data_IF_745912776420
#
_entry.id   IF_745912776420
#
_cell.length_a   1.000
_cell.length_b   1.000
_cell.length_c   1.000
_cell.angle_alpha   90.00
_cell.angle_beta   90.00
_cell.angle_gamma   90.00
#
_symmetry.space_group_name_H-M   'P 1'
#
loop_
_entity.id
_entity.type
_entity.pdbx_description
1 polymer ?
#
# COMPACT_ATOMS: atom_id res chain seq x y z
N UNK A 1 16.84 20.35 -2.65
CA UNK A 1 15.93 19.54 -3.62
C UNK A 1 15.50 18.66 -3.01
N UNK A 2 14.15 18.44 -2.98
CA UNK A 2 12.94 17.58 -2.49
C UNK A 2 12.86 16.24 -3.15
N UNK A 3 12.89 15.50 -3.00
CA UNK A 3 12.80 13.98 -3.90
C UNK A 3 11.62 13.67 -3.34
N UNK A 4 10.22 13.65 -4.28
CA UNK A 4 8.79 13.28 -3.84
C UNK A 4 8.33 12.70 -5.37
N UNK A 5 9.30 11.27 -6.16
CA UNK A 5 9.36 10.68 -6.97
C UNK A 5 8.76 9.21 -6.62
N UNK A 6 8.01 9.05 -5.71
CA UNK A 6 7.50 7.95 -5.89
C UNK A 6 8.19 6.73 -5.03
N UNK A 7 7.70 5.07 -4.81
CA UNK A 7 8.79 4.11 -4.37
C UNK A 7 9.49 4.12 -5.15
N UNK A 8 10.05 4.57 -6.15
CA UNK A 8 10.82 3.73 -7.28
C UNK A 8 11.51 4.92 -8.00
N UNK A 9 12.09 6.38 -6.41
CA UNK A 9 12.34 6.98 -6.70
C UNK A 9 14.19 7.01 -7.53
N UNK A 10 14.21 7.67 -8.43
CA UNK A 10 14.98 8.35 -9.10
C UNK A 10 16.26 9.03 -8.58
N UNK A 11 15.70 10.14 -7.58
CA UNK A 11 16.27 10.71 -6.93
C UNK A 11 17.08 10.24 -5.73
N UNK A 12 16.34 9.27 -5.02
CA UNK A 12 16.25 8.22 -4.08
C UNK A 12 17.87 7.73 -4.61
N UNK A 13 17.97 6.73 -6.01
CA UNK A 13 18.95 6.10 -6.67
C UNK A 13 20.09 6.63 -6.96
N UNK A 14 20.18 7.88 -7.18
CA UNK A 14 21.26 8.85 -7.64
C UNK A 14 21.92 9.08 -6.12
N UNK A 15 21.42 9.61 -5.34
CA UNK A 15 21.82 10.78 -4.11
C UNK A 15 22.36 9.10 -2.88
N UNK A 16 21.56 7.97 -2.97
CA UNK A 16 21.54 6.84 -1.95
C UNK A 16 21.73 5.88 -2.08
N UNK A 17 21.84 5.30 -3.53
CA UNK A 17 22.22 4.23 -3.98
C UNK A 17 21.12 3.26 -4.64
N UNK A 18 21.23 2.22 -4.48
CA UNK A 18 20.62 1.15 -6.07
C UNK A 18 19.31 0.90 -4.67
N UNK A 19 18.18 0.47 -5.65
CA UNK A 19 16.81 0.39 -5.19
C UNK A 19 16.44 -0.86 -3.52
N UNK A 20 17.18 -1.69 -4.29
CA UNK A 20 17.71 -3.41 -3.41
C UNK A 20 17.96 -3.02 -1.83
N UNK A 21 18.81 -1.61 -1.77
CA UNK A 21 19.69 -1.94 0.02
C UNK A 21 17.94 -1.16 0.13
N UNK A 22 17.46 -0.85 0.17
CA UNK A 22 16.21 -0.26 0.57
C UNK A 22 14.60 -0.47 0.94
N UNK A 23 14.44 -1.34 -0.45
CA UNK A 23 13.18 -2.01 -0.61
C UNK A 23 12.73 -3.20 0.25
N UNK A 24 11.66 -3.49 0.70
CA UNK A 24 11.37 -5.02 1.66
C UNK A 24 10.10 -5.61 0.65
N UNK A 25 10.47 -6.31 -0.36
CA UNK A 25 8.76 -7.06 -0.39
C UNK A 25 8.77 -7.96 0.55
N UNK A 26 7.59 -7.47 0.66
CA UNK A 26 6.76 -8.65 1.71
C UNK A 26 5.98 -10.02 1.12
N UNK A 27 6.53 -10.53 0.18
CA UNK A 27 6.16 -11.83 -0.85
C UNK A 27 4.97 -11.68 -1.80
N UNK A 28 4.42 -10.32 -1.77
CA UNK A 28 2.98 -10.53 -2.51
C UNK A 28 3.42 -9.61 -3.57
N UNK A 29 2.56 -9.49 -4.58
CA UNK A 29 2.41 -8.41 -5.77
C UNK A 29 0.87 -8.57 -5.49
N UNK A 30 0.89 -7.04 -6.20
CA UNK A 30 -0.97 -6.68 -6.92
C UNK A 30 -0.77 -6.38 -8.26
N UNK A 31 -1.81 -6.43 -8.92
CA UNK A 31 -2.61 -5.53 -9.74
C UNK A 31 -3.63 -4.88 -9.61
N UNK A 32 -4.33 -3.90 -10.80
CA UNK A 32 -5.20 -2.95 -10.43
C UNK A 32 -5.43 -2.77 -11.70
N UNK A 33 -6.48 -3.12 -12.65
CA UNK A 33 -6.90 -2.13 -13.40
C UNK A 33 -8.62 -1.93 -13.63
N UNK A 34 -8.36 -0.95 -14.30
CA UNK A 34 -10.14 -0.17 -14.19
C UNK A 34 -11.02 -1.25 -15.19
N UNK A 35 -12.65 -1.51 -15.02
CA UNK A 35 -13.47 -2.47 -15.72
C UNK A 35 -14.58 -1.62 -15.73
N UNK A 36 -15.35 -2.18 -16.51
CA UNK A 36 -16.46 -1.30 -16.31
C UNK A 36 -17.50 -1.62 -15.27
N UNK A 37 -18.37 -0.44 -14.92
CA UNK A 37 -19.08 -1.18 -13.83
C UNK A 37 -20.11 -1.91 -13.95
N UNK A 38 -20.16 -3.36 -14.72
CA UNK A 38 -20.78 -4.18 -14.78
C UNK A 38 -21.57 -4.71 -13.76
N UNK A 39 -21.09 -4.25 -12.43
CA UNK A 39 -21.54 -5.20 -10.81
C UNK A 39 -22.64 -4.34 -10.17
N UNK A 40 -22.78 -3.00 -11.41
CA UNK A 40 -23.72 -2.00 -10.82
C UNK A 40 -23.21 -1.30 -8.93
N UNK A 41 -22.14 -1.40 -9.08
CA UNK A 41 -21.70 -1.15 -7.71
C UNK A 41 -21.67 0.55 -7.51
N UNK A 42 -22.03 0.99 -5.91
CA UNK A 42 -22.28 2.10 -5.07
C UNK A 42 -21.61 2.56 -4.27
N UNK A 43 -20.53 3.00 -4.28
CA UNK A 43 -20.04 3.56 -2.71
C UNK A 43 -19.55 2.01 -2.08
N UNK A 44 -19.62 0.65 -2.77
CA UNK A 44 -19.02 -0.43 -2.58
C UNK A 44 -18.41 -1.39 -2.68
N UNK A 45 -17.67 -2.16 -2.30
CA UNK A 45 -16.42 -3.23 -2.33
C UNK A 45 -17.25 -4.42 -2.01
N UNK A 46 -16.77 -5.14 -3.01
CA UNK A 46 -17.25 -7.39 -2.76
C UNK A 46 -15.57 -7.42 -2.73
N UNK A 47 -15.35 -8.52 -1.94
CA UNK A 47 -14.00 -9.14 -1.83
C UNK A 47 -14.45 -10.23 -2.09
N UNK A 48 -13.47 -11.11 -3.00
CA UNK A 48 -13.65 -12.59 -3.43
C UNK A 48 -12.27 -13.02 -2.86
N UNK A 49 -12.11 -14.08 -1.56
CA UNK A 49 -10.80 -14.89 -1.11
C UNK A 49 -10.84 -15.73 -1.38
N UNK A 50 -9.47 -16.32 -2.16
CA UNK A 50 -9.01 -17.82 -2.41
C UNK A 50 -8.28 -18.22 -1.62
N UNK A 51 -7.80 -19.60 -1.29
CA UNK A 51 -6.46 -19.70 -0.48
C UNK A 51 -5.18 -19.41 -1.48
N UNK A 52 -4.81 -18.37 -0.61
CA UNK A 52 -3.59 -17.82 -1.08
C UNK A 52 -3.33 -16.69 -2.32
N UNK A 53 -4.65 -16.24 -2.24
CA UNK A 53 -5.20 -15.22 -3.16
C UNK A 53 -6.60 -14.18 -2.90
N UNK A 54 -6.45 -13.14 -3.22
CA UNK A 54 -7.44 -12.10 -3.36
C UNK A 54 -7.91 -11.37 -4.71
N UNK A 55 -9.06 -11.07 -4.59
CA UNK A 55 -10.09 -10.44 -5.82
C UNK A 55 -10.69 -9.49 -4.76
N UNK A 56 -10.48 -7.62 -5.31
CA UNK A 56 -11.67 -7.19 -4.54
C UNK A 56 -11.81 -6.07 -5.62
N UNK A 57 -12.98 -6.09 -5.79
CA UNK A 57 -13.75 -4.68 -7.04
C UNK A 57 -14.91 -4.16 -6.02
N UNK A 58 -14.64 -2.91 -6.70
CA UNK A 58 -14.95 -1.46 -5.77
C UNK A 58 -15.73 -0.49 -6.89
N UNK A 59 -16.45 0.37 -6.67
CA UNK A 59 -16.62 1.44 -7.53
C UNK A 59 -16.64 2.77 -6.12
N UNK A 60 -16.00 3.93 -6.90
CA UNK A 60 -16.12 5.37 -5.72
C UNK A 60 -17.34 6.05 -6.57
N UNK A 61 -17.45 6.22 -7.96
CA UNK A 61 -18.55 6.55 -8.64
C UNK A 61 -19.26 5.41 -9.72
N UNK A 62 -20.73 5.42 -10.04
CA UNK A 62 -21.20 4.47 -10.78
C UNK A 62 -21.13 4.27 -12.05
N UNK A 63 -20.11 4.99 -12.66
CA UNK A 63 -19.08 5.12 -13.65
C UNK A 63 -18.67 3.78 -14.29
N UNK A 64 -17.44 3.45 -13.23
CA UNK A 64 -16.05 2.77 -13.62
C UNK A 64 -15.99 2.20 -11.99
N UNK A 65 -15.73 0.74 -11.78
CA UNK A 65 -15.67 0.14 -11.24
C UNK A 65 -13.55 -0.40 -11.16
N UNK A 66 -13.41 -0.23 -9.98
CA UNK A 66 -11.73 -0.60 -9.86
C UNK A 66 -11.63 -2.22 -9.47
N UNK A 67 -10.70 -2.94 -10.18
CA UNK A 67 -10.42 -4.38 -9.54
C UNK A 67 -9.06 -4.50 -8.90
N UNK A 68 -9.05 -5.12 -8.23
CA UNK A 68 -7.35 -5.59 -7.60
C UNK A 68 -6.90 -6.53 -7.52
N UNK A 69 -6.36 -7.37 -7.78
CA UNK A 69 -5.70 -8.38 -7.34
C UNK A 69 -4.67 -8.53 -6.51
N UNK A 70 -4.47 -9.32 -5.44
CA UNK A 70 -3.50 -9.45 -4.49
C UNK A 70 -3.19 -11.33 -4.41
N UNK A 71 -2.16 -11.17 -4.34
CA UNK A 71 -1.27 -12.83 -4.80
C UNK A 71 0.40 -12.49 -4.26
N UNK A 72 0.79 -13.80 -4.00
CA UNK A 72 2.37 -13.78 -3.55
C UNK A 72 2.77 -13.63 -5.16
N UNK A 73 4.44 -12.58 -4.87
CA UNK A 73 5.14 -12.53 -5.97
C UNK A 73 5.85 -13.66 -6.36
N UNK A 74 6.05 -13.58 -7.88
CA UNK A 74 6.59 -14.61 -8.82
C UNK A 74 8.44 -14.84 -8.10
N UNK A 75 8.84 -15.85 -7.63
CA UNK A 75 10.47 -15.66 -7.24
C UNK A 75 11.52 -14.79 -8.07
N UNK A 76 10.82 -14.93 -9.58
CA UNK A 76 12.12 -13.79 -9.92
C UNK A 76 10.82 -12.38 -10.46
N UNK A 77 11.20 -11.92 -10.04
CA UNK A 77 10.73 -9.70 -10.20
C UNK A 77 10.71 -9.79 -12.19
N UNK A 78 9.27 -9.35 -12.77
CA UNK A 78 9.38 -9.47 -13.61
C UNK A 78 9.77 -8.05 -14.11
N UNK A 79 10.16 -7.69 -15.47
CA UNK A 79 10.79 -5.87 -15.83
C UNK A 79 9.30 -5.63 -15.65
N UNK A 80 9.15 -4.35 -15.00
CA UNK A 80 8.39 -3.41 -14.63
C UNK A 80 7.90 -2.33 -16.23
N UNK A 81 8.78 -3.06 -17.16
CA UNK A 81 8.28 -2.34 -18.29
C UNK A 81 7.69 -3.56 -19.41
N UNK A 82 7.67 -4.69 -18.83
CA UNK A 82 7.13 -5.95 -19.71
C UNK A 82 5.37 -6.63 -19.50
N UNK A 83 4.72 -5.48 -19.47
CA UNK A 83 3.11 -5.55 -19.12
C UNK A 83 2.47 -6.93 -19.87
N UNK A 84 2.83 -7.41 -20.82
CA UNK A 84 2.25 -8.29 -21.17
C UNK A 84 3.14 -9.16 -20.51
N UNK A 85 4.28 -9.31 -20.05
CA UNK A 85 4.71 -10.76 -18.79
C UNK A 85 3.80 -10.12 -17.32
N UNK A 86 3.49 -9.16 -17.25
CA UNK A 86 2.64 -9.27 -15.80
C UNK A 86 1.56 -9.20 -16.25
N UNK A 87 0.21 -9.13 -17.29
CA UNK A 87 -0.53 -9.71 -17.46
C UNK A 87 -1.01 -11.19 -17.64
N UNK A 88 0.20 -11.59 -18.03
CA UNK A 88 0.28 -13.30 -18.58
C UNK A 88 0.36 -13.63 -17.25
N UNK A 89 0.86 -13.81 -16.16
CA UNK A 89 1.07 -13.58 -14.57
C UNK A 89 0.07 -13.83 -13.96
N UNK A 90 -0.71 -12.60 -14.09
CA UNK A 90 -1.91 -12.54 -13.26
C UNK A 90 -3.48 -13.39 -14.31
N UNK A 91 -3.45 -13.46 -15.25
CA UNK A 91 -4.17 -14.29 -15.84
C UNK A 91 -3.65 -15.57 -15.34
N UNK A 92 -2.35 -16.71 -15.53
CA UNK A 92 -1.96 -17.79 -14.79
C UNK A 92 -2.42 -18.00 -13.63
N UNK A 93 -2.27 -17.00 -12.65
CA UNK A 93 -2.32 -17.07 -11.57
C UNK A 93 -3.82 -16.81 -11.00
N UNK A 94 -5.05 -16.37 -11.53
CA UNK A 94 -5.90 -16.02 -11.49
C UNK A 94 -7.32 -17.40 -12.25
N UNK A 95 -6.18 -18.05 -13.17
CA UNK A 95 -7.50 -18.81 -14.10
C UNK A 95 -8.24 -19.60 -13.46
N UNK A 96 -8.07 -20.60 -12.32
CA UNK A 96 -9.20 -21.08 -11.39
C UNK A 96 -9.76 -20.37 -10.37
N UNK A 97 -10.15 -18.88 -10.11
CA UNK A 97 -10.60 -17.99 -9.10
C UNK A 97 -11.45 -17.88 -8.98
N UNK A 98 -12.68 -17.99 -10.18
CA UNK A 98 -14.02 -18.33 -9.60
C UNK A 98 -14.70 -17.04 -9.87
N UNK A 99 -15.88 -16.65 -9.67
CA UNK A 99 -16.47 -15.48 -9.45
C UNK A 99 -16.44 -14.80 -10.44
N UNK A 100 -16.44 -13.57 -10.48
CA UNK A 100 -15.99 -12.70 -11.48
C UNK A 100 -14.48 -12.77 -12.27
N UNK A 101 -13.61 -13.81 -11.59
CA UNK A 101 -12.05 -13.04 -11.97
C UNK A 101 -11.85 -13.62 -13.30
N UNK A 102 -12.97 -14.31 -14.43
CA UNK A 102 -12.85 -14.47 -15.53
C UNK A 102 -13.16 -13.10 -16.24
N UNK A 103 -14.11 -12.77 -16.13
CA UNK A 103 -14.68 -11.58 -16.20
C UNK A 103 -13.40 -10.35 -16.56
N UNK A 104 -13.24 -10.03 -15.14
CA UNK A 104 -12.01 -9.30 -14.53
C UNK A 104 -10.58 -9.38 -15.71
N UNK A 105 -10.30 -10.65 -15.67
CA UNK A 105 -9.36 -11.06 -16.23
C UNK A 105 -9.57 -10.70 -17.95
N UNK A 106 -10.82 -10.75 -18.88
CA UNK A 106 -10.81 -10.61 -19.90
C UNK A 106 -11.21 -9.06 -20.02
N UNK A 107 -11.49 -8.46 -19.41
CA UNK A 107 -11.01 -6.83 -19.40
C UNK A 107 -9.65 -6.35 -19.21
N UNK A 108 -8.95 -6.56 -18.32
CA UNK A 108 -7.66 -6.41 -18.02
C UNK A 108 -6.50 -6.20 -19.43
N UNK A 109 -6.80 -6.71 -20.85
CA UNK A 109 -5.49 -5.94 -21.68
C UNK A 109 -5.92 -4.38 -22.36
N UNK A 110 -7.32 -4.03 -21.97
CA UNK A 110 -8.30 -3.25 -22.89
C UNK A 110 -7.97 -2.02 -21.17
N UNK A 111 -7.62 -2.33 -20.09
CA UNK A 111 -7.56 -1.38 -19.14
C UNK A 111 -6.90 -0.28 -18.98
N UNK A 112 -7.15 0.92 -19.51
CA UNK A 112 -6.17 1.76 -20.04
C UNK A 112 -5.40 2.55 -18.83
N UNK A 113 -5.48 1.92 -17.45
CA UNK A 113 -4.16 2.20 -16.45
C UNK A 113 -4.29 0.72 -15.56
N UNK A 114 -4.08 -0.22 -16.35
CA UNK A 114 -2.84 -1.25 -15.87
C UNK A 114 -1.87 -0.90 -14.80
N UNK A 115 -2.11 -1.66 -13.80
CA UNK A 115 -0.73 -1.74 -13.02
C UNK A 115 -0.63 -3.09 -12.24
N UNK A 116 1.25 -3.12 -12.47
CA UNK A 116 1.29 -4.33 -11.14
C UNK A 116 2.69 -3.32 -10.59
N UNK A 117 2.90 -4.33 -9.21
CA UNK A 117 3.63 -4.08 -8.47
C UNK A 117 4.15 -5.02 -7.63
N UNK A 118 5.06 -5.76 -7.45
CA UNK A 118 5.36 -5.81 -5.93
C UNK A 118 5.02 -5.29 -4.36
N UNK A 119 4.23 -5.49 -3.57
CA UNK A 119 3.96 -4.96 -2.06
C UNK A 119 5.40 -5.08 -1.76
N UNK A 120 6.09 -3.99 -1.69
CA UNK A 120 7.08 -3.32 -1.10
C UNK A 120 7.16 -2.10 -0.08
N UNK A 121 8.09 -2.26 0.87
CA UNK A 121 8.49 -0.73 1.70
C UNK A 121 10.06 -0.90 1.18
N UNK A 122 9.90 1.11 1.47
CA UNK A 122 10.97 1.50 1.41
C UNK A 122 11.58 1.91 3.14
N UNK A 123 12.96 1.60 3.41
CA UNK A 123 13.15 1.33 4.72
C UNK A 123 14.47 1.89 4.50
N UNK A 124 15.00 3.67 5.01
CA UNK A 124 16.13 4.54 4.93
C UNK A 124 16.89 4.76 6.19
N UNK A 125 17.47 4.77 6.72
CA UNK A 125 18.16 5.22 7.82
C UNK A 125 17.78 6.76 8.17
N UNK A 126 18.88 7.20 7.01
CA UNK A 126 18.86 8.56 7.14
C UNK A 126 17.81 9.19 5.26
N UNK A 127 16.66 10.27 5.84
CA UNK A 127 16.13 10.25 4.51
C UNK A 127 16.36 12.08 3.91
N UNK A 128 17.83 12.07 4.13
CA UNK A 128 18.53 13.40 3.75
C UNK A 128 19.79 12.81 3.53
N UNK A 129 20.68 14.09 2.61
CA UNK A 129 21.90 13.52 2.22
C UNK A 129 22.35 15.13 1.71
N UNK A 130 23.13 15.89 2.59
CA UNK A 130 23.49 17.25 1.70
C UNK A 130 22.58 18.23 1.61
N UNK A 131 22.73 18.32 0.40
CA UNK A 131 20.65 19.35 0.01
C UNK A 131 19.77 18.68 -0.27
N UNK A 132 19.65 17.71 -0.41
CA UNK A 132 18.69 16.54 -0.86
C UNK A 132 17.86 16.20 0.69
N UNK A 133 16.58 15.96 0.14
CA UNK A 133 15.71 15.47 1.37
C UNK A 133 14.89 14.50 0.58
N UNK A 134 14.43 13.86 0.80
CA UNK A 134 13.51 12.76 0.54
C UNK A 134 12.25 12.34 1.19
N UNK A 135 10.76 12.43 0.47
CA UNK A 135 9.67 12.60 1.38
C UNK A 135 8.73 11.45 1.00
N UNK A 136 7.58 11.12 1.48
CA UNK A 136 6.74 10.36 0.97
C UNK A 136 7.19 8.61 0.57
N UNK A 137 6.36 8.16 -0.77
CA UNK A 137 7.39 6.57 -0.76
C UNK A 137 8.39 6.76 -0.88
N UNK A 138 8.98 7.75 -1.64
CA UNK A 138 10.14 7.67 -1.73
C UNK A 138 11.16 7.94 -0.91
N UNK A 139 10.95 7.84 0.54
CA UNK A 139 11.72 7.79 1.98
C UNK A 139 10.87 6.65 2.77
N UNK A 140 9.67 6.51 2.40
CA UNK A 140 9.33 5.52 3.34
C UNK A 140 7.91 5.14 3.33
N UNK A 141 7.82 4.60 2.08
CA UNK A 141 6.59 4.01 1.29
C UNK A 141 6.37 2.63 2.63
N UNK A 142 5.10 2.95 2.86
CA UNK A 142 4.33 1.69 3.66
C UNK A 142 3.54 0.73 3.13
N UNK A 143 3.67 0.52 1.50
CA UNK A 143 3.46 -0.70 0.76
C UNK A 143 1.67 -0.27 1.05
N UNK A 144 1.18 -0.23 -0.40
CA UNK A 144 -0.43 0.02 -0.98
C UNK A 144 -1.22 -0.52 0.36
N UNK A 145 -0.77 -1.65 1.48
CA UNK A 145 -1.79 -2.41 2.16
C UNK A 145 -1.66 -1.91 3.58
N UNK A 146 -1.19 -0.81 3.54
CA UNK A 146 -0.81 -0.32 4.90
C UNK A 146 -2.21 0.92 4.72
N UNK A 147 -2.90 1.47 4.21
CA UNK A 147 -4.05 2.72 4.08
C UNK A 147 -3.18 3.64 4.20
N UNK A 148 -1.76 3.61 4.49
CA UNK A 148 -1.18 5.01 5.34
C UNK A 148 -0.57 5.95 4.36
N UNK A 149 -0.11 5.53 3.22
CA UNK A 149 0.82 6.47 2.40
C UNK A 149 0.75 7.51 2.00
N UNK A 150 -0.38 7.75 1.42
CA UNK A 150 -1.10 9.11 1.73
C UNK A 150 -0.65 10.32 2.71
N UNK A 151 -1.60 9.78 3.46
CA UNK A 151 -1.10 10.58 5.64
C UNK A 151 0.12 10.39 5.50
N UNK A 152 0.92 9.65 5.24
CA UNK A 152 2.50 9.91 5.67
C UNK A 152 3.22 10.99 4.82
N UNK A 153 2.49 10.94 3.61
CA UNK A 153 3.45 11.96 2.71
C UNK A 153 3.22 13.26 2.92
N UNK A 154 1.71 13.52 3.33
CA UNK A 154 1.31 14.86 3.50
C UNK A 154 1.19 15.71 4.83
N UNK A 155 1.52 14.27 5.89
CA UNK A 155 2.27 14.89 7.45
C UNK A 155 4.07 15.19 7.07
N UNK A 156 4.59 14.28 6.22
CA UNK A 156 6.14 14.37 6.25
C UNK A 156 6.18 15.76 5.48
N UNK A 157 5.45 16.39 4.67
CA UNK A 157 5.45 17.56 3.76
C UNK A 157 5.20 18.82 4.46
N UNK A 158 4.04 18.68 5.88
CA UNK A 158 3.99 19.56 6.74
C UNK A 158 4.95 20.32 7.32
N UNK A 159 5.89 18.40 8.15
CA UNK A 159 7.07 19.03 9.17
C UNK A 159 8.03 19.21 8.16
N UNK A 160 8.34 18.89 7.74
CA UNK A 160 9.75 19.07 6.77
C UNK A 160 9.42 20.86 6.13
N UNK A 161 8.49 21.27 5.61
CA UNK A 161 8.22 22.45 5.52
C UNK A 161 8.24 23.41 6.80
N UNK A 162 7.57 23.17 7.66
CA UNK A 162 7.77 23.60 8.89
C UNK A 162 9.17 23.88 9.41
N UNK A 163 10.13 22.54 9.63
CA UNK A 163 11.27 22.60 9.86
C UNK A 163 12.02 23.99 9.16
N UNK A 164 11.84 23.78 7.86
CA UNK A 164 13.14 24.54 7.11
C UNK A 164 12.28 26.18 7.28
N UNK A 165 11.10 26.45 7.82
CA UNK A 165 10.78 27.83 8.47
C UNK A 165 11.31 28.12 9.78
N UNK A 166 11.23 27.51 10.88
CA UNK A 166 11.56 27.23 12.17
C UNK A 166 13.02 27.76 12.31
N UNK A 167 13.55 26.99 11.14
CA UNK A 167 15.44 26.65 11.26
C UNK A 167 15.99 28.17 10.04
N UNK A 168 14.96 28.80 10.19
CA UNK A 168 15.23 30.64 9.03
C UNK A 168 16.36 29.69 7.92
N UNK A 169 15.38 28.26 7.35
CA UNK A 169 16.44 27.65 5.75
C UNK A 169 17.25 27.24 5.65
N UNK A 170 18.15 26.81 6.97
CA UNK A 170 19.25 26.07 7.20
C UNK A 170 18.73 24.53 7.32
N UNK A 171 19.01 24.12 6.47
CA UNK A 171 18.23 22.79 5.88
C UNK A 171 19.22 21.54 6.58
N UNK A 172 20.60 21.91 7.59
CA UNK A 172 21.28 20.84 8.30
C UNK A 172 20.51 20.57 9.26
N UNK A 173 20.07 22.27 10.02
CA UNK A 173 19.38 21.37 11.15
C UNK A 173 17.26 20.93 10.59
N UNK A 174 17.05 21.92 9.92
CA UNK A 174 15.50 21.42 9.60
C UNK A 174 15.60 19.91 8.84
N UNK A 175 16.61 19.36 8.48
CA UNK A 175 16.43 17.84 7.65
C UNK A 175 16.68 17.12 9.03
N UNK A 176 17.58 17.01 9.88
CA UNK A 176 17.77 16.64 11.19
C UNK A 176 16.68 16.51 12.01
N UNK A 177 15.80 17.54 12.24
CA UNK A 177 14.67 17.92 13.04
C UNK A 177 13.28 17.29 12.42
N UNK A 178 13.61 17.08 10.61
CA UNK A 178 12.23 16.59 10.05
C UNK A 178 12.50 15.28 10.52
N UNK A 179 13.90 14.80 10.22
CA UNK A 179 13.73 12.94 10.65
C UNK A 179 13.27 12.51 12.17
N UNK A 180 13.91 13.58 12.69
CA UNK A 180 13.98 12.72 13.72
C UNK A 180 12.25 13.03 14.83
N UNK A 181 11.42 13.84 14.02
CA UNK A 181 10.16 14.40 14.81
C UNK A 181 9.08 13.16 14.08
N UNK A 182 9.55 12.96 12.99
CA UNK A 182 8.80 11.87 12.15
C UNK A 182 8.90 10.34 12.15
N UNK A 183 10.14 9.96 13.02
CA UNK A 183 10.72 8.77 13.12
C UNK A 183 9.73 7.31 13.28
N UNK A 184 9.54 8.06 14.52
CA UNK A 184 8.55 7.11 15.59
C UNK A 184 7.35 6.71 14.57
N UNK A 185 6.79 7.83 14.33
CA UNK A 185 5.62 7.88 13.49
C UNK A 185 5.66 6.73 12.53
N UNK A 186 6.81 7.12 11.37
CA UNK A 186 6.73 6.56 10.37
C UNK A 186 7.26 5.11 10.42
N UNK A 187 7.84 4.76 11.03
CA UNK A 187 7.96 2.94 11.83
C UNK A 187 7.19 2.43 12.49
N UNK A 188 6.09 3.33 13.38
CA UNK A 188 4.95 2.32 13.73
C UNK A 188 3.64 2.24 12.45
N UNK A 189 3.95 3.25 11.30
CA UNK A 189 2.90 3.52 9.88
C UNK A 189 3.37 1.47 9.35
N UNK A 190 5.10 1.64 9.00
CA UNK A 190 5.60 0.66 8.49
C UNK A 190 5.41 -0.83 8.64
N UNK A 191 5.60 -0.69 10.34
CA UNK A 191 5.20 -2.09 11.35
C UNK A 191 4.04 -2.42 11.00
N UNK A 192 2.77 -1.28 10.80
CA UNK A 192 1.40 -1.81 10.78
C UNK A 192 1.32 -2.14 8.85
N UNK A 193 2.04 -1.91 8.23
CA UNK A 193 1.74 -2.30 6.74
C UNK A 193 2.32 -3.63 6.59
N UNK A 194 3.31 -3.77 7.10
CA UNK A 194 3.84 -4.76 6.89
C UNK A 194 3.38 -6.16 7.67
N UNK A 195 2.56 -6.14 8.83
CA UNK A 195 1.93 -7.29 9.58
C UNK A 195 0.17 -7.31 8.41
N UNK A 196 -0.12 -6.39 8.04
CA UNK A 196 -1.64 -6.70 7.40
C UNK A 196 -1.01 -6.93 5.94
N UNK A 197 -0.01 -6.66 5.41
CA UNK A 197 0.80 -7.36 3.80
C UNK A 197 0.51 -8.70 4.05
N UNK A 198 1.34 -9.12 5.37
CA UNK A 198 1.82 -10.73 5.47
C UNK A 198 0.23 -11.38 6.08
N UNK A 199 -0.74 -10.52 6.26
CA UNK A 199 -1.89 -11.45 6.89
C UNK A 199 -3.32 -11.24 6.01
N UNK A 200 -3.40 -10.19 5.24
CA UNK A 200 -4.30 -10.40 3.93
C UNK A 200 -4.83 -11.77 3.44
N UNK A 201 -3.65 -12.56 3.41
CA UNK A 201 -3.72 -13.62 1.96
C UNK A 201 -3.57 -14.75 3.09
N UNK A 202 -4.39 -15.53 3.10
CA UNK A 202 -4.58 -16.70 4.37
C UNK A 202 -4.44 -17.80 2.96
N UNK A 203 -3.34 -18.92 3.37
CA UNK A 203 -2.64 -19.67 2.28
C UNK A 203 -3.66 -21.01 2.30
N UNK A 204 -4.16 -21.11 4.05
CA UNK A 204 -5.07 -22.42 4.13
C UNK A 204 -6.80 -22.50 3.84
N UNK A 205 -7.17 -23.42 3.48
CA UNK A 205 -8.56 -23.35 2.72
C UNK A 205 -9.27 -23.42 4.06
N UNK A 206 -8.96 -24.22 5.11
CA UNK A 206 -9.92 -24.08 6.27
C UNK A 206 -9.78 -22.54 7.27
N UNK A 207 -8.77 -22.19 7.07
CA UNK A 207 -8.66 -21.00 8.20
C UNK A 207 -9.45 -19.93 7.46
N UNK A 208 -9.09 -19.88 5.80
CA UNK A 208 -9.79 -18.81 5.30
C UNK A 208 -11.41 -19.11 5.42
N UNK A 209 -11.94 -20.84 5.37
CA UNK A 209 -13.65 -20.94 5.46
C UNK A 209 -13.74 -20.53 7.22
N UNK A 210 -12.80 -20.78 7.91
CA UNK A 210 -13.09 -20.13 9.14
C UNK A 210 -13.36 -18.71 9.38
N UNK A 211 -12.60 -17.51 8.83
CA UNK A 211 -12.45 -16.52 8.77
C UNK A 211 -13.52 -15.97 8.30
N UNK A 212 -13.74 -16.21 6.81
CA UNK A 212 -15.53 -16.21 6.03
C UNK A 212 -16.50 -15.96 6.69
N UNK A 213 -16.45 -17.35 7.97
CA UNK A 213 -17.66 -17.65 8.08
C UNK A 213 -17.80 -17.25 9.50
N UNK A 214 -16.78 -16.94 10.21
CA UNK A 214 -16.97 -16.01 11.60
C UNK A 214 -17.08 -14.43 10.62
N UNK A 215 -16.55 -14.03 9.82
CA UNK A 215 -16.99 -12.93 9.37
C UNK A 215 -18.77 -12.31 8.99
N UNK A 216 -19.26 -13.38 8.81
CA UNK A 216 -21.05 -13.69 8.11
C UNK A 216 -21.74 -13.51 9.65
N UNK A 217 -20.74 -14.29 10.08
CA UNK A 217 -21.34 -14.52 11.79
C UNK A 217 -21.56 -13.02 12.71
N UNK A 218 -20.43 -12.39 12.43
CA UNK A 218 -20.24 -10.88 12.94
C UNK A 218 -21.55 -10.08 13.10
N UNK A 219 -22.33 -9.87 12.10
CA UNK A 219 -23.33 -9.27 11.54
C UNK A 219 -24.53 -9.34 12.75
N UNK A 220 -24.59 -10.76 13.36
CA UNK A 220 -25.61 -11.20 14.35
C UNK A 220 -24.95 -11.39 15.79
N UNK A 221 -23.79 -11.08 15.98
CA UNK A 221 -23.40 -11.06 16.99
C UNK A 221 -23.39 -10.13 17.93
N UNK A 222 -23.73 -9.66 19.07
CA UNK A 222 -24.29 -8.58 19.91
C UNK A 222 -23.07 -7.71 20.37
N UNK A 223 -21.51 -8.19 20.65
CA UNK A 223 -20.29 -7.54 21.01
C UNK A 223 -19.37 -7.49 19.53
N UNK A 224 -20.13 -6.93 18.05
CA UNK A 224 -19.55 -6.64 16.94
C UNK A 224 -18.85 -5.20 16.97
N UNK A 225 -18.88 -4.27 17.91
CA UNK A 225 -18.51 -3.29 18.30
C UNK A 225 -17.06 -3.05 18.94
N UNK A 226 -16.98 -4.17 19.61
CA UNK A 226 -14.99 -4.96 20.70
C UNK A 226 -14.26 -5.13 19.92
N UNK A 227 -14.98 -6.61 18.71
CA UNK A 227 -14.55 -6.97 17.90
C UNK A 227 -13.65 -5.74 16.56
N UNK A 228 -14.76 -4.68 16.26
CA UNK A 228 -14.31 -3.87 15.74
C UNK A 228 -13.27 -2.62 15.91
N UNK A 229 -13.52 -2.63 17.38
CA UNK A 229 -12.45 -1.77 18.21
C UNK A 229 -10.90 -2.51 18.06
N UNK A 230 -10.51 -3.62 18.40
CA UNK A 230 -9.53 -4.45 18.12
C UNK A 230 -8.68 -4.07 16.93
N UNK A 231 -9.84 -4.23 15.70
CA UNK A 231 -9.55 -3.82 14.50
C UNK A 231 -8.35 -2.71 14.11
N UNK A 232 -9.82 -1.59 14.58
CA UNK A 232 -9.23 0.34 14.35
C UNK A 232 -8.52 0.54 14.98
N UNK A 233 -8.05 0.00 16.24
CA UNK A 233 -7.27 0.13 17.58
C UNK A 233 -5.26 0.51 16.88
N UNK A 234 -5.02 -0.13 15.86
CA UNK A 234 -3.71 -0.32 15.34
C UNK A 234 -3.31 0.85 14.36
N UNK A 235 -4.59 0.41 13.56
CA UNK A 235 -4.80 1.91 12.64
C UNK A 235 -4.77 3.07 13.53
N UNK A 236 -5.60 3.24 14.31
CA UNK A 236 -5.82 4.82 15.00
C UNK A 236 -4.46 5.01 15.94
N UNK A 237 -3.90 4.13 16.41
CA UNK A 237 -2.63 4.38 16.86
C UNK A 237 -1.74 4.56 15.97
N UNK A 238 -1.25 4.08 14.83
CA UNK A 238 -0.35 4.31 13.78
C UNK A 238 -0.59 6.00 13.49
N UNK A 239 -2.28 6.45 12.99
CA UNK A 239 -2.20 7.49 12.45
C UNK A 239 -2.17 8.55 13.30
N UNK A 240 -2.28 8.18 14.54
CA UNK A 240 -2.09 9.50 15.56
C UNK A 240 -0.55 9.18 16.76
N UNK A 241 0.26 8.15 16.03
CA UNK A 241 1.44 8.64 16.25
C UNK A 241 2.42 9.58 16.04
N UNK A 242 1.86 11.13 15.39
CA UNK A 242 2.30 11.98 15.98
C UNK A 242 1.94 12.91 15.88
N UNK A 243 2.71 14.23 17.07
CA UNK A 243 1.62 15.81 17.28
C UNK A 243 2.61 16.76 16.25
N UNK A 244 1.52 17.19 15.62
CA UNK A 244 1.84 18.68 14.52
C UNK A 244 2.04 19.60 15.65
N UNK A 245 3.24 20.00 15.44
CA UNK A 245 2.95 22.07 16.04
C UNK A 245 3.18 22.82 14.91
N UNK A 246 2.35 23.80 15.63
CA UNK A 246 2.27 24.88 14.74
C UNK A 246 3.59 26.00 14.56
N UNK A 247 3.93 26.14 13.27
CA UNK A 247 5.22 26.72 12.89
C UNK A 247 4.58 27.91 13.04
#
# INVERSE_FOLDING_TARGET
>A
MIGADGMHSTVRRDIFGAEERFARHTGMAACVISVPNYLDLDRWELIHATPGKVVQVYSTHRSVAKAQFLFPAPDQLLDRGDISAQQRLVAEVFADGGWEVANLLGAMPESPDFYFDTVSQIHLEQWSSGRVALIGDAAYCPSPLSGQGTSMALVGAYVLAGELRAAAGDHRVAFAAYQERMREYIDENLALGWNNATRMVVGDARALRLQMTMMRMLRWMPWKGLALRSIMKPIEKAANAIRLERY
#
